data_IF_095155921277
#
_entry.id   IF_095155921277
#
_cell.length_a   1.000
_cell.length_b   1.000
_cell.length_c   1.000
_cell.angle_alpha   90.00
_cell.angle_beta   90.00
_cell.angle_gamma   90.00
#
_symmetry.space_group_name_H-M   'P 1'
#
loop_
_entity.id
_entity.type
_entity.pdbx_description
1 polymer ?
2 water ?
#
# COMPACT_ATOMS: atom_id res chain seq x y z
N UNK A 1 26.11 9.32 -3.40
CA UNK A 1 24.95 8.39 -3.41
C UNK A 1 24.36 8.24 -2.00
N UNK A 2 25.20 8.43 -0.97
CA UNK A 2 24.80 8.25 0.42
C UNK A 2 23.49 8.98 0.72
N UNK A 3 23.43 10.27 0.37
CA UNK A 3 22.27 11.09 0.68
C UNK A 3 21.04 10.57 -0.06
N UNK A 4 21.22 10.16 -1.32
CA UNK A 4 20.11 9.70 -2.14
C UNK A 4 19.53 8.41 -1.56
N UNK A 5 20.40 7.52 -1.08
CA UNK A 5 19.96 6.28 -0.46
C UNK A 5 19.10 6.61 0.77
N UNK A 6 19.55 7.59 1.55
CA UNK A 6 18.83 8.04 2.73
C UNK A 6 17.45 8.57 2.34
N UNK A 7 17.40 9.37 1.27
CA UNK A 7 16.14 9.92 0.77
C UNK A 7 15.14 8.80 0.54
N UNK A 8 15.58 7.75 -0.16
CA UNK A 8 14.69 6.66 -0.54
C UNK A 8 14.32 5.85 0.70
N UNK A 9 15.29 5.59 1.58
CA UNK A 9 15.05 4.80 2.78
C UNK A 9 13.98 5.49 3.64
N UNK A 10 14.07 6.82 3.76
CA UNK A 10 13.12 7.59 4.54
C UNK A 10 11.72 7.49 3.95
N UNK A 11 11.62 7.68 2.63
CA UNK A 11 10.34 7.70 1.95
C UNK A 11 9.67 6.33 2.04
N UNK A 12 10.46 5.26 1.86
CA UNK A 12 9.97 3.90 2.00
C UNK A 12 9.30 3.72 3.35
N UNK A 13 9.97 4.18 4.42
CA UNK A 13 9.49 3.97 5.77
C UNK A 13 8.21 4.75 6.02
N UNK A 14 8.16 6.00 5.53
CA UNK A 14 6.96 6.82 5.67
C UNK A 14 5.78 6.13 4.98
N UNK A 15 6.02 5.57 3.79
CA UNK A 15 4.96 4.91 3.04
C UNK A 15 4.50 3.66 3.79
N UNK A 16 5.44 2.95 4.44
CA UNK A 16 5.09 1.79 5.24
C UNK A 16 4.15 2.20 6.38
N UNK A 17 4.41 3.35 7.01
CA UNK A 17 3.56 3.85 8.08
C UNK A 17 2.18 4.21 7.53
N UNK A 18 2.14 4.84 6.35
CA UNK A 18 0.87 5.17 5.71
C UNK A 18 0.06 3.90 5.45
N UNK A 19 0.71 2.86 4.94
CA UNK A 19 0.04 1.62 4.58
C UNK A 19 -0.47 0.94 5.85
N UNK A 20 0.27 1.11 6.95
CA UNK A 20 -0.17 0.58 8.23
C UNK A 20 -1.51 1.20 8.62
N UNK A 21 -1.63 2.52 8.42
CA UNK A 21 -2.85 3.23 8.74
C UNK A 21 -4.00 2.73 7.87
N UNK A 22 -3.71 2.47 6.59
CA UNK A 22 -4.72 1.96 5.67
C UNK A 22 -5.19 0.59 6.14
N UNK A 23 -4.25 -0.25 6.59
CA UNK A 23 -4.57 -1.60 7.05
C UNK A 23 -5.46 -1.53 8.29
N UNK A 24 -5.16 -0.58 9.20
CA UNK A 24 -5.96 -0.36 10.39
C UNK A 24 -7.40 -0.01 10.00
N UNK A 25 -7.53 0.92 9.05
CA UNK A 25 -8.84 1.36 8.59
C UNK A 25 -9.61 0.18 7.99
N UNK A 26 -8.92 -0.64 7.19
CA UNK A 26 -9.52 -1.82 6.59
C UNK A 26 -10.07 -2.74 7.68
N UNK A 27 -9.28 -2.94 8.74
CA UNK A 27 -9.69 -3.76 9.87
C UNK A 27 -10.99 -3.21 10.46
N UNK A 28 -11.04 -1.89 10.64
CA UNK A 28 -12.17 -1.23 11.28
C UNK A 28 -13.43 -1.37 10.43
N UNK A 29 -13.29 -1.19 9.11
CA UNK A 29 -14.43 -1.32 8.21
C UNK A 29 -14.97 -2.74 8.28
N UNK A 30 -14.07 -3.73 8.23
CA UNK A 30 -14.47 -5.13 8.26
C UNK A 30 -15.18 -5.46 9.57
N UNK A 31 -14.73 -4.85 10.68
CA UNK A 31 -15.35 -5.06 11.98
C UNK A 31 -16.75 -4.46 12.01
N UNK A 32 -16.93 -3.30 11.36
CA UNK A 32 -18.22 -2.64 11.29
C UNK A 32 -19.20 -3.48 10.47
N UNK A 33 -18.71 -4.08 9.38
CA UNK A 33 -19.54 -4.91 8.52
C UNK A 33 -19.95 -6.17 9.28
N UNK A 34 -19.04 -6.72 10.09
CA UNK A 34 -19.33 -7.92 10.87
C UNK A 34 -20.37 -7.60 11.95
N UNK A 35 -20.36 -6.36 12.46
CA UNK A 35 -21.31 -5.92 13.46
C UNK A 35 -22.74 -6.04 12.92
N UNK A 36 -22.92 -5.74 11.63
CA UNK A 36 -24.23 -5.79 10.99
C UNK A 36 -24.78 -7.21 10.99
N UNK A 37 -23.92 -8.18 10.66
CA UNK A 37 -24.30 -9.58 10.65
C UNK A 37 -24.68 -10.02 12.06
N UNK A 38 -23.98 -9.48 13.06
CA UNK A 38 -24.23 -9.83 14.45
C UNK A 38 -25.65 -9.44 14.85
N UNK A 39 -26.14 -8.30 14.35
CA UNK A 39 -27.48 -7.83 14.69
C UNK A 39 -28.52 -8.79 14.12
N UNK A 40 -28.30 -9.26 12.89
CA UNK A 40 -29.20 -10.20 12.25
C UNK A 40 -29.27 -11.50 13.04
N UNK A 41 -28.14 -11.92 13.61
CA UNK A 41 -28.06 -13.15 14.38
C UNK A 41 -28.78 -12.98 15.72
N UNK A 42 -28.54 -11.85 16.39
CA UNK A 42 -28.91 -11.67 17.78
C UNK A 42 -30.37 -11.23 17.92
N UNK A 43 -30.79 -10.27 17.09
CA UNK A 43 -32.17 -9.80 17.08
C UNK A 43 -33.10 -11.00 17.06
N UNK A 44 -32.72 -11.99 16.26
CA UNK A 44 -33.52 -13.17 16.00
C UNK A 44 -32.70 -14.40 16.42
N UNK B 1 23.30 5.32 -11.08
CA UNK B 1 22.39 4.74 -10.05
C UNK B 1 21.53 5.82 -9.40
N UNK B 2 22.11 7.00 -9.15
CA UNK B 2 21.39 8.08 -8.49
C UNK B 2 20.18 8.50 -9.32
N UNK B 3 20.33 8.47 -10.65
CA UNK B 3 19.23 8.74 -11.57
C UNK B 3 18.11 7.72 -11.36
N UNK B 4 18.49 6.44 -11.26
CA UNK B 4 17.53 5.36 -11.06
C UNK B 4 16.86 5.47 -9.69
N UNK B 5 17.63 5.89 -8.68
CA UNK B 5 17.09 6.07 -7.34
C UNK B 5 16.07 7.21 -7.35
N UNK B 6 16.32 8.25 -8.15
CA UNK B 6 15.37 9.34 -8.30
C UNK B 6 14.08 8.83 -8.94
N UNK B 7 14.21 7.96 -9.95
CA UNK B 7 13.05 7.33 -10.58
C UNK B 7 12.26 6.53 -9.54
N UNK B 8 12.96 5.80 -8.66
CA UNK B 8 12.31 5.04 -7.61
C UNK B 8 11.55 6.00 -6.70
N UNK B 9 12.21 7.09 -6.31
CA UNK B 9 11.61 8.07 -5.42
C UNK B 9 10.30 8.59 -6.01
N UNK B 10 10.30 8.86 -7.32
CA UNK B 10 9.13 9.43 -7.97
C UNK B 10 7.99 8.40 -8.03
N UNK B 11 8.33 7.12 -8.20
CA UNK B 11 7.31 6.08 -8.18
C UNK B 11 6.77 5.89 -6.76
N UNK B 12 7.63 6.06 -5.75
CA UNK B 12 7.19 5.99 -4.36
C UNK B 12 6.20 7.12 -4.06
N UNK B 13 6.45 8.32 -4.60
CA UNK B 13 5.51 9.43 -4.43
C UNK B 13 4.17 9.07 -5.07
N UNK B 14 4.20 8.38 -6.21
CA UNK B 14 2.97 7.98 -6.87
C UNK B 14 2.22 6.95 -6.02
N UNK B 15 2.93 5.95 -5.48
CA UNK B 15 2.31 4.95 -4.62
C UNK B 15 1.75 5.61 -3.37
N UNK B 16 2.50 6.56 -2.80
CA UNK B 16 2.08 7.30 -1.62
C UNK B 16 0.76 8.02 -1.88
N UNK B 17 0.65 8.66 -3.05
CA UNK B 17 -0.57 9.36 -3.42
C UNK B 17 -1.71 8.36 -3.64
N UNK B 18 -1.39 7.22 -4.26
CA UNK B 18 -2.38 6.17 -4.49
C UNK B 18 -3.00 5.74 -3.17
N UNK B 19 -2.15 5.52 -2.17
CA UNK B 19 -2.59 5.06 -0.86
C UNK B 19 -3.39 6.17 -0.17
N UNK B 20 -2.94 7.43 -0.30
CA UNK B 20 -3.63 8.56 0.29
C UNK B 20 -5.06 8.66 -0.25
N UNK B 21 -5.21 8.64 -1.57
CA UNK B 21 -6.51 8.79 -2.20
C UNK B 21 -7.40 7.59 -1.85
N UNK B 22 -6.81 6.39 -1.85
CA UNK B 22 -7.55 5.18 -1.52
C UNK B 22 -8.06 5.27 -0.09
N UNK B 23 -7.19 5.70 0.83
CA UNK B 23 -7.54 5.76 2.24
C UNK B 23 -8.65 6.79 2.46
N UNK B 24 -8.59 7.92 1.75
CA UNK B 24 -9.62 8.94 1.85
C UNK B 24 -10.98 8.37 1.45
N UNK B 25 -11.00 7.57 0.37
CA UNK B 25 -12.22 6.92 -0.07
C UNK B 25 -12.71 5.94 0.99
N UNK B 26 -11.78 5.19 1.61
CA UNK B 26 -12.13 4.23 2.64
C UNK B 26 -12.76 4.93 3.84
N UNK B 27 -12.26 6.12 4.19
CA UNK B 27 -12.79 6.86 5.32
C UNK B 27 -14.24 7.25 5.06
N UNK B 28 -14.54 7.60 3.80
CA UNK B 28 -15.89 7.93 3.38
C UNK B 28 -16.79 6.71 3.56
N UNK B 29 -16.33 5.56 3.04
CA UNK B 29 -17.07 4.31 3.11
C UNK B 29 -17.26 3.91 4.57
N UNK B 30 -16.22 4.11 5.38
CA UNK B 30 -16.24 3.77 6.80
C UNK B 30 -17.37 4.52 7.50
N UNK B 31 -17.52 5.81 7.19
CA UNK B 31 -18.56 6.63 7.79
C UNK B 31 -19.93 6.14 7.34
N UNK B 32 -20.05 5.73 6.07
CA UNK B 32 -21.30 5.22 5.53
C UNK B 32 -21.74 3.96 6.29
N UNK B 33 -20.79 3.05 6.52
CA UNK B 33 -21.10 1.79 7.17
C UNK B 33 -21.40 2.04 8.65
N UNK B 34 -20.74 3.03 9.26
CA UNK B 34 -21.02 3.41 10.63
C UNK B 34 -22.47 3.85 10.77
N UNK B 35 -22.98 4.57 9.76
CA UNK B 35 -24.36 5.04 9.78
C UNK B 35 -25.31 3.85 9.68
N UNK B 36 -24.95 2.88 8.83
CA UNK B 36 -25.75 1.68 8.65
C UNK B 36 -25.78 0.89 9.95
N UNK B 37 -24.64 0.87 10.66
CA UNK B 37 -24.52 0.22 11.95
C UNK B 37 -25.54 0.83 12.92
N UNK B 38 -25.52 2.16 13.03
CA UNK B 38 -26.36 2.87 13.98
C UNK B 38 -27.84 2.70 13.63
N UNK B 39 -28.16 2.70 12.34
CA UNK B 39 -29.53 2.52 11.90
C UNK B 39 -30.03 1.12 12.29
N UNK B 40 -29.24 0.10 11.97
CA UNK B 40 -29.65 -1.28 12.18
C UNK B 40 -29.67 -1.61 13.67
N UNK B 41 -28.81 -0.96 14.46
CA UNK B 41 -28.85 -1.12 15.91
C UNK B 41 -30.21 -0.63 16.41
N UNK B 42 -30.61 0.57 15.97
CA UNK B 42 -31.87 1.16 16.39
C UNK B 42 -33.05 0.28 15.98
N UNK B 43 -32.97 -0.34 14.80
CA UNK B 43 -34.09 -1.07 14.23
C UNK B 43 -34.24 -2.45 14.87
N UNK B 44 -33.11 -3.11 15.14
CA UNK B 44 -33.12 -4.53 15.46
C UNK B 44 -32.89 -4.78 16.94
N UNK B 45 -32.11 -3.92 17.60
CA UNK B 45 -31.66 -4.17 18.96
C UNK B 45 -32.52 -3.37 19.93
N UNK B 46 -32.59 -2.04 19.74
CA UNK B 46 -33.41 -1.19 20.59
C UNK B 46 -34.89 -1.34 20.20
N UNK C 1 -29.19 -3.42 3.41
CA UNK C 1 -28.29 -3.52 2.22
C UNK C 1 -27.55 -4.85 2.25
N UNK C 2 -27.39 -5.47 1.07
CA UNK C 2 -26.79 -6.79 0.97
C UNK C 2 -25.69 -6.79 -0.09
N UNK C 3 -26.08 -6.76 -1.37
CA UNK C 3 -25.13 -6.86 -2.47
C UNK C 3 -24.25 -5.61 -2.51
N UNK C 4 -24.74 -4.52 -1.91
CA UNK C 4 -23.97 -3.29 -1.81
C UNK C 4 -22.74 -3.53 -0.94
N UNK C 5 -22.95 -4.22 0.19
CA UNK C 5 -21.86 -4.60 1.08
C UNK C 5 -21.02 -5.70 0.44
N UNK C 6 -21.65 -6.55 -0.38
CA UNK C 6 -20.94 -7.58 -1.12
C UNK C 6 -19.84 -6.94 -1.97
N UNK C 7 -20.21 -5.89 -2.71
CA UNK C 7 -19.27 -5.18 -3.55
C UNK C 7 -18.17 -4.55 -2.69
N UNK C 8 -18.56 -3.99 -1.54
CA UNK C 8 -17.60 -3.40 -0.61
C UNK C 8 -16.60 -4.48 -0.21
N UNK C 9 -17.11 -5.64 0.22
CA UNK C 9 -16.29 -6.75 0.67
C UNK C 9 -15.30 -7.16 -0.42
N UNK C 10 -15.76 -7.18 -1.68
CA UNK C 10 -14.92 -7.58 -2.80
C UNK C 10 -13.76 -6.60 -2.97
N UNK C 11 -14.07 -5.29 -2.90
CA UNK C 11 -13.08 -4.25 -3.10
C UNK C 11 -12.07 -4.24 -1.96
N UNK C 12 -12.56 -4.39 -0.72
CA UNK C 12 -11.69 -4.41 0.45
C UNK C 12 -10.70 -5.56 0.34
N UNK C 13 -11.16 -6.70 -0.19
CA UNK C 13 -10.32 -7.89 -0.30
C UNK C 13 -9.26 -7.69 -1.38
N UNK C 14 -9.67 -7.11 -2.52
CA UNK C 14 -8.73 -6.79 -3.58
C UNK C 14 -7.66 -5.84 -3.06
N UNK C 15 -8.07 -4.84 -2.28
CA UNK C 15 -7.13 -3.87 -1.73
C UNK C 15 -6.16 -4.55 -0.77
N UNK C 16 -6.67 -5.49 0.04
CA UNK C 16 -5.84 -6.22 0.99
C UNK C 16 -4.70 -6.92 0.25
N UNK C 17 -5.02 -7.55 -0.89
CA UNK C 17 -4.03 -8.26 -1.68
C UNK C 17 -3.02 -7.28 -2.28
N UNK C 18 -3.51 -6.13 -2.75
CA UNK C 18 -2.66 -5.12 -3.35
C UNK C 18 -1.71 -4.52 -2.31
N UNK C 19 -2.21 -4.33 -1.08
CA UNK C 19 -1.39 -3.83 0.01
C UNK C 19 -0.26 -4.82 0.29
N UNK C 20 -0.59 -6.11 0.35
CA UNK C 20 0.40 -7.16 0.57
C UNK C 20 1.48 -7.07 -0.51
N UNK C 21 1.06 -6.89 -1.76
CA UNK C 21 2.01 -6.83 -2.87
C UNK C 21 2.87 -5.57 -2.73
N UNK C 22 2.26 -4.47 -2.26
CA UNK C 22 2.99 -3.22 -2.09
C UNK C 22 4.03 -3.37 -0.99
N UNK C 23 3.65 -3.94 0.16
CA UNK C 23 4.57 -4.02 1.29
C UNK C 23 5.75 -4.93 0.93
N UNK C 24 5.48 -6.02 0.20
CA UNK C 24 6.53 -6.91 -0.28
C UNK C 24 7.49 -6.14 -1.19
N UNK C 25 6.92 -5.34 -2.10
CA UNK C 25 7.70 -4.52 -3.02
C UNK C 25 8.60 -3.56 -2.24
N UNK C 26 8.05 -2.93 -1.20
CA UNK C 26 8.79 -1.94 -0.43
C UNK C 26 9.97 -2.60 0.28
N UNK C 27 9.77 -3.83 0.77
CA UNK C 27 10.85 -4.57 1.41
C UNK C 27 11.92 -4.94 0.38
N UNK C 28 11.50 -5.22 -0.85
CA UNK C 28 12.42 -5.56 -1.93
C UNK C 28 13.25 -4.34 -2.31
N UNK C 29 12.62 -3.16 -2.38
CA UNK C 29 13.34 -1.94 -2.69
C UNK C 29 14.36 -1.69 -1.59
N UNK C 30 13.93 -1.87 -0.33
CA UNK C 30 14.79 -1.61 0.81
C UNK C 30 16.02 -2.52 0.76
N UNK C 31 15.84 -3.77 0.31
CA UNK C 31 16.95 -4.70 0.17
C UNK C 31 17.98 -4.17 -0.82
N UNK C 32 17.50 -3.65 -1.95
CA UNK C 32 18.37 -3.10 -2.98
C UNK C 32 19.14 -1.89 -2.44
N UNK C 33 18.44 -1.03 -1.68
CA UNK C 33 19.06 0.14 -1.08
C UNK C 33 20.16 -0.30 -0.11
N UNK C 34 19.86 -1.32 0.69
CA UNK C 34 20.81 -1.83 1.68
C UNK C 34 22.08 -2.33 0.98
N UNK C 35 21.92 -3.01 -0.15
CA UNK C 35 23.05 -3.54 -0.88
C UNK C 35 23.88 -2.40 -1.49
N UNK C 36 23.20 -1.39 -2.04
CA UNK C 36 23.89 -0.23 -2.59
C UNK C 36 24.68 0.47 -1.49
N UNK C 37 24.11 0.51 -0.28
CA UNK C 37 24.76 1.13 0.86
C UNK C 37 26.05 0.39 1.21
N UNK C 38 26.02 -0.95 1.13
CA UNK C 38 27.19 -1.76 1.41
C UNK C 38 28.33 -1.37 0.48
N UNK C 39 28.02 -1.23 -0.82
CA UNK C 39 29.01 -0.87 -1.82
C UNK C 39 29.53 0.55 -1.58
N UNK C 40 28.61 1.48 -1.32
CA UNK C 40 28.97 2.88 -1.14
C UNK C 40 29.87 3.02 0.08
N UNK C 41 29.52 2.33 1.17
CA UNK C 41 30.28 2.43 2.40
C UNK C 41 31.68 1.85 2.19
N UNK C 42 31.77 0.72 1.48
CA UNK C 42 33.04 0.09 1.18
C UNK C 42 33.98 1.07 0.47
N UNK C 43 33.43 1.84 -0.47
CA UNK C 43 34.19 2.85 -1.20
C UNK C 43 34.66 3.94 -0.23
N UNK C 44 33.78 4.34 0.70
CA UNK C 44 34.03 5.46 1.59
C UNK C 44 35.21 5.18 2.53
N UNK C 45 35.31 3.94 3.02
CA UNK C 45 36.33 3.58 4.00
C UNK C 45 37.55 2.96 3.31
N UNK C 46 37.70 3.18 2.00
CA UNK C 46 38.79 2.57 1.24
C UNK C 46 39.89 3.61 0.99
N UNK D 1 -23.45 5.24 -2.35
CA UNK D 1 -22.14 4.55 -2.18
C UNK D 1 -21.65 3.99 -3.52
N UNK D 2 -22.58 3.67 -4.42
CA UNK D 2 -22.29 3.15 -5.75
C UNK D 2 -21.08 3.84 -6.37
N UNK D 3 -21.13 5.17 -6.49
CA UNK D 3 -20.12 5.93 -7.21
C UNK D 3 -18.79 5.95 -6.46
N UNK D 4 -18.85 5.95 -5.12
CA UNK D 4 -17.64 5.92 -4.30
C UNK D 4 -16.89 4.61 -4.53
N UNK D 5 -17.64 3.50 -4.67
CA UNK D 5 -17.03 2.20 -4.89
C UNK D 5 -16.41 2.14 -6.28
N UNK D 6 -17.02 2.84 -7.25
CA UNK D 6 -16.47 2.93 -8.59
C UNK D 6 -15.14 3.67 -8.56
N UNK D 7 -15.05 4.72 -7.73
CA UNK D 7 -13.82 5.48 -7.58
C UNK D 7 -12.74 4.61 -6.93
N UNK D 8 -13.14 3.79 -5.95
CA UNK D 8 -12.22 2.84 -5.33
C UNK D 8 -11.68 1.89 -6.40
N UNK D 9 -12.57 1.37 -7.25
CA UNK D 9 -12.17 0.48 -8.33
C UNK D 9 -11.09 1.14 -9.18
N UNK D 10 -11.28 2.42 -9.51
CA UNK D 10 -10.35 3.13 -10.37
C UNK D 10 -9.01 3.33 -9.66
N UNK D 11 -9.04 3.56 -8.34
CA UNK D 11 -7.81 3.75 -7.58
C UNK D 11 -7.04 2.43 -7.49
N UNK D 12 -7.75 1.31 -7.33
CA UNK D 12 -7.11 0.01 -7.28
C UNK D 12 -6.43 -0.27 -8.62
N UNK D 13 -7.10 0.10 -9.72
CA UNK D 13 -6.54 -0.05 -11.05
C UNK D 13 -5.22 0.71 -11.14
N UNK D 14 -5.24 1.99 -10.73
CA UNK D 14 -4.06 2.83 -10.79
C UNK D 14 -2.95 2.28 -9.90
N UNK D 15 -3.32 1.88 -8.67
CA UNK D 15 -2.37 1.31 -7.74
C UNK D 15 -1.67 0.11 -8.37
N UNK D 16 -2.45 -0.77 -9.02
CA UNK D 16 -1.91 -1.99 -9.60
C UNK D 16 -0.97 -1.68 -10.76
N UNK D 17 -1.31 -0.68 -11.59
CA UNK D 17 -0.43 -0.24 -12.65
C UNK D 17 0.88 0.27 -12.06
N UNK D 18 0.78 1.03 -10.96
CA UNK D 18 1.94 1.67 -10.36
C UNK D 18 2.84 0.64 -9.68
N UNK D 19 2.23 -0.38 -9.05
CA UNK D 19 2.98 -1.47 -8.45
C UNK D 19 3.81 -2.16 -9.53
N UNK D 20 3.19 -2.42 -10.68
CA UNK D 20 3.86 -3.13 -11.77
C UNK D 20 5.01 -2.29 -12.32
N UNK D 21 4.78 -0.98 -12.51
CA UNK D 21 5.80 -0.10 -13.05
C UNK D 21 7.01 -0.08 -12.11
N UNK D 22 6.75 -0.06 -10.80
CA UNK D 22 7.81 0.00 -9.80
C UNK D 22 8.56 -1.33 -9.77
N UNK D 23 7.81 -2.44 -9.84
CA UNK D 23 8.41 -3.77 -9.88
C UNK D 23 9.36 -3.88 -11.07
N UNK D 24 8.95 -3.35 -12.22
CA UNK D 24 9.75 -3.42 -13.44
C UNK D 24 11.04 -2.63 -13.26
N UNK D 25 10.94 -1.44 -12.66
CA UNK D 25 12.10 -0.60 -12.44
C UNK D 25 13.07 -1.30 -11.49
N UNK D 26 12.53 -1.91 -10.43
CA UNK D 26 13.37 -2.55 -9.42
C UNK D 26 14.15 -3.70 -10.06
N UNK D 27 13.51 -4.45 -10.96
CA UNK D 27 14.16 -5.55 -11.64
C UNK D 27 15.42 -5.05 -12.34
N UNK D 28 15.31 -3.88 -12.98
CA UNK D 28 16.41 -3.32 -13.74
C UNK D 28 17.51 -2.83 -12.80
N UNK D 29 17.12 -2.23 -11.66
CA UNK D 29 18.08 -1.80 -10.67
C UNK D 29 18.84 -3.01 -10.13
N UNK D 30 18.13 -4.11 -9.87
CA UNK D 30 18.77 -5.29 -9.30
C UNK D 30 19.77 -5.90 -10.28
N UNK D 31 19.53 -5.76 -11.58
CA UNK D 31 20.48 -6.21 -12.59
C UNK D 31 21.77 -5.40 -12.49
N UNK D 32 21.64 -4.08 -12.28
CA UNK D 32 22.79 -3.21 -12.11
C UNK D 32 23.59 -3.60 -10.87
N UNK D 33 22.88 -3.93 -9.78
CA UNK D 33 23.50 -4.35 -8.54
C UNK D 33 24.29 -5.64 -8.76
N UNK D 34 23.73 -6.55 -9.57
CA UNK D 34 24.41 -7.79 -9.90
C UNK D 34 25.72 -7.50 -10.64
N UNK D 35 25.72 -6.48 -11.50
CA UNK D 35 26.91 -6.09 -12.24
C UNK D 35 27.95 -5.48 -11.30
N UNK D 36 27.49 -4.69 -10.32
CA UNK D 36 28.40 -4.16 -9.31
C UNK D 36 29.11 -5.30 -8.59
N UNK D 37 28.36 -6.34 -8.20
CA UNK D 37 28.95 -7.45 -7.46
C UNK D 37 29.91 -8.22 -8.36
N UNK D 38 29.56 -8.34 -9.65
CA UNK D 38 30.36 -9.10 -10.60
C UNK D 38 31.79 -8.55 -10.64
N UNK D 39 31.94 -7.23 -10.49
CA UNK D 39 33.23 -6.58 -10.67
C UNK D 39 33.76 -6.05 -9.34
N UNK D 40 33.30 -6.64 -8.22
CA UNK D 40 33.64 -6.16 -6.89
C UNK D 40 34.70 -7.03 -6.22
N UNK D 41 34.93 -8.26 -6.72
CA UNK D 41 35.85 -9.20 -6.08
C UNK D 41 37.21 -8.54 -5.91
N UNK D 42 37.82 -8.16 -7.04
CA UNK D 42 38.92 -7.22 -7.04
C UNK D 42 38.33 -5.81 -7.03
N UNK D 43 38.40 -5.17 -5.86
CA UNK D 43 37.82 -3.86 -5.61
C UNK D 43 37.65 -3.08 -6.93
#
# INVERSE_FOLDING_TARGET
>A
MEKKLEEVKQLLFRLELDIKETTDLLRNINKSIDQLDKYNYAMKIS
>B
MEKKLEEVKQLLFRLELDIKETTDLLRNINKSIDQLDKYNYAMKIS
>C
MEKKLEEVKQLLFRLELDIKETTDLLRNINKSIDQLDKYNYAMKIS
>D
MEKKLEEVKQLLFRLELDIKETTDLLRNINKSIDQLDKYNYAMKIS
#
